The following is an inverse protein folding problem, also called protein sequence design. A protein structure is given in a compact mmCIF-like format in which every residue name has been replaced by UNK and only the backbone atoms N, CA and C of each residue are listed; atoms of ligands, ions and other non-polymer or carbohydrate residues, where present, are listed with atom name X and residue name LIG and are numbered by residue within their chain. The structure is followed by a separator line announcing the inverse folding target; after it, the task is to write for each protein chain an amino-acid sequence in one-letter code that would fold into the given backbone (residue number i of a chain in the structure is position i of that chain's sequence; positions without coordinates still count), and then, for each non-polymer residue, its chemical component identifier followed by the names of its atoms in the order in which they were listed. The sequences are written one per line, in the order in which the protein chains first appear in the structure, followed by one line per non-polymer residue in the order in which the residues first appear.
data_IF_962396715882
#
_entry.id   IF_962396715882
#
_cell.length_a   1.000
_cell.length_b   1.000
_cell.length_c   1.000
_cell.angle_alpha   90.00
_cell.angle_beta   90.00
_cell.angle_gamma   90.00
#
_symmetry.space_group_name_H-M   'P 1'
#
loop_
_entity.id
_entity.type
_entity.pdbx_description
1 polymer ?
#
# COMPACT_ATOMS: atom_id res chain seq x y z
N UNK A 1 -58.88 8.75 3.96
CA UNK A 1 -58.21 8.02 5.40
C UNK A 1 -57.40 7.40 4.56
N UNK A 2 -57.48 6.51 3.94
CA UNK A 2 -56.30 5.36 3.30
C UNK A 2 -55.25 6.00 2.54
N UNK A 3 -54.97 6.91 1.74
CA UNK A 3 -54.42 7.70 0.70
C UNK A 3 -53.24 8.73 1.72
N UNK A 4 -53.39 8.77 2.64
CA UNK A 4 -52.78 9.52 3.24
C UNK A 4 -51.54 8.80 4.00
N UNK A 5 -51.36 7.77 4.71
CA UNK A 5 -50.78 6.89 5.01
C UNK A 5 -50.16 6.15 4.22
N UNK A 6 -50.10 5.80 3.14
CA UNK A 6 -49.31 5.39 2.14
C UNK A 6 -48.37 6.36 1.79
N UNK A 7 -48.72 7.40 1.48
CA UNK A 7 -47.19 8.57 0.94
C UNK A 7 -46.72 8.95 1.98
N UNK A 8 -47.16 9.33 3.06
CA UNK A 8 -46.41 9.43 4.27
C UNK A 8 -44.93 7.38 4.16
N UNK A 9 -45.26 6.72 4.36
CA UNK A 9 -44.88 5.37 4.28
C UNK A 9 -43.79 5.44 3.06
N UNK A 10 -44.06 6.06 2.05
CA UNK A 10 -42.99 6.12 1.16
C UNK A 10 -41.85 7.45 0.95
N UNK A 11 -42.50 8.42 1.75
CA UNK A 11 -41.15 9.43 1.66
C UNK A 11 -40.66 9.12 3.36
N UNK A 12 -41.40 8.71 4.24
CA UNK A 12 -40.26 7.94 5.10
C UNK A 12 -39.02 6.99 5.01
N UNK A 13 -39.25 5.58 3.50
CA UNK A 13 -39.03 5.01 3.49
C UNK A 13 -37.47 5.61 2.60
N UNK A 14 -37.70 6.55 1.46
CA UNK A 14 -36.84 7.52 1.12
C UNK A 14 -35.86 8.19 1.32
N UNK A 15 -36.65 9.02 2.69
CA UNK A 15 -35.56 9.55 3.09
C UNK A 15 -34.38 8.69 4.11
N UNK A 16 -35.00 7.46 4.74
CA UNK A 16 -34.33 6.58 5.58
C UNK A 16 -33.18 5.61 4.91
N UNK A 17 -33.50 5.61 3.02
CA UNK A 17 -32.57 5.01 2.57
C UNK A 17 -31.70 6.44 2.34
N UNK A 18 -31.89 7.35 1.89
CA UNK A 18 -30.87 8.66 1.74
C UNK A 18 -29.83 8.27 2.92
N UNK A 19 -30.41 8.53 4.04
CA UNK A 19 -29.71 8.35 5.42
C UNK A 19 -28.64 7.09 5.60
N UNK A 20 -29.15 6.24 5.17
CA UNK A 20 -28.23 4.59 5.47
C UNK A 20 -27.50 4.61 4.21
N UNK A 21 -27.29 5.22 2.88
CA UNK A 21 -26.80 5.70 2.11
C UNK A 21 -25.50 6.56 2.49
N UNK A 22 -26.02 7.23 3.17
CA UNK A 22 -25.14 8.45 3.72
C UNK A 22 -23.97 8.11 4.42
N UNK A 23 -24.41 7.22 5.75
CA UNK A 23 -23.72 6.15 6.71
C UNK A 23 -23.00 5.43 5.72
N UNK A 24 -23.71 4.35 4.97
CA UNK A 24 -23.01 3.78 4.31
C UNK A 24 -21.38 3.90 3.61
N UNK A 25 -21.87 5.29 3.06
CA UNK A 25 -20.80 6.21 2.65
C UNK A 25 -19.45 6.50 3.10
N UNK A 26 -19.71 6.98 4.52
CA UNK A 26 -19.25 6.77 5.10
C UNK A 26 -18.28 6.55 5.93
N UNK A 27 -19.23 5.27 6.24
CA UNK A 27 -17.76 4.03 6.80
C UNK A 27 -16.95 3.26 5.50
N UNK A 28 -17.53 3.76 4.07
CA UNK A 28 -16.42 3.46 3.07
C UNK A 28 -15.54 4.43 3.16
N UNK A 29 -15.22 5.82 3.43
CA UNK A 29 -14.53 6.53 3.31
C UNK A 29 -13.41 6.58 4.11
N UNK A 30 -13.67 6.02 5.59
CA UNK A 30 -12.96 5.61 7.10
C UNK A 30 -11.71 5.12 6.86
N UNK A 31 -12.23 3.65 5.84
CA UNK A 31 -11.03 2.56 5.60
C UNK A 31 -9.49 2.95 5.56
N UNK A 32 -9.60 4.21 4.31
CA UNK A 32 -8.89 4.58 3.57
C UNK A 32 -7.85 5.31 4.26
N UNK A 33 -8.04 5.97 5.18
CA UNK A 33 -7.40 6.56 5.86
C UNK A 33 -6.38 5.89 6.98
N UNK A 34 -7.03 4.68 7.78
CA UNK A 34 -6.07 4.10 8.93
C UNK A 34 -5.33 3.07 8.05
N UNK A 35 -4.67 2.89 6.99
CA UNK A 35 -3.48 2.61 6.43
C UNK A 35 -2.29 3.41 6.41
N UNK A 36 -2.67 4.89 6.67
CA UNK A 36 -1.20 5.00 6.40
C UNK A 36 -0.64 5.09 7.78
N UNK A 37 -1.04 5.66 8.95
CA UNK A 37 -0.67 5.88 10.15
C UNK A 37 -0.21 4.87 10.69
N UNK A 38 -0.30 3.70 10.80
CA UNK A 38 -0.18 2.05 11.49
C UNK A 38 1.26 1.63 11.49
N UNK A 39 1.89 2.39 9.77
CA UNK A 39 3.29 2.44 10.30
C UNK A 39 4.32 3.49 10.38
N UNK A 40 3.90 4.91 10.69
CA UNK A 40 4.11 5.93 11.24
C UNK A 40 4.44 5.58 13.04
N UNK A 41 4.13 4.95 13.44
CA UNK A 41 4.78 4.48 14.85
C UNK A 41 6.79 4.10 14.95
N UNK A 42 6.94 3.52 13.52
CA UNK A 42 8.41 3.28 13.24
C UNK A 42 9.07 4.70 12.68
N UNK A 43 8.48 5.66 12.46
CA UNK A 43 9.04 6.70 12.09
C UNK A 43 9.85 7.70 12.78
N UNK A 44 11.56 8.29 12.99
CA UNK A 44 11.91 8.71 14.20
C UNK A 44 12.25 7.44 15.37
N UNK A 45 12.55 6.51 15.30
CA UNK A 45 12.59 5.42 16.33
C UNK A 45 14.59 5.27 16.03
N UNK A 46 15.24 5.33 16.93
CA UNK A 46 16.15 4.60 16.98
C UNK A 46 16.37 3.46 16.65
N UNK A 47 17.55 2.92 15.70
CA UNK A 47 17.81 1.75 15.19
C UNK A 47 16.27 1.43 13.72
N UNK A 48 15.98 2.48 13.58
CA UNK A 48 15.24 2.14 12.35
C UNK A 48 15.46 3.28 11.35
N UNK A 49 16.01 3.06 10.06
CA UNK A 49 16.10 3.94 8.97
C UNK A 49 14.93 3.64 8.17
N UNK A 50 14.32 4.97 8.10
CA UNK A 50 13.16 5.59 7.64
C UNK A 50 13.23 6.69 6.34
N UNK A 51 12.52 5.76 4.95
CA UNK A 51 12.43 6.53 3.96
C UNK A 51 10.70 6.61 3.96
N UNK A 52 10.22 8.16 3.45
CA UNK A 52 8.92 8.04 3.25
C UNK A 52 8.71 9.22 1.96
N UNK A 53 8.52 9.11 1.08
CA UNK A 53 8.17 9.72 -0.42
C UNK A 53 6.71 10.12 -0.15
N UNK A 54 5.82 11.17 -0.49
CA UNK A 54 4.35 11.73 -0.43
C UNK A 54 3.96 11.97 -1.68
N UNK A 55 2.96 11.89 -2.03
CA UNK A 55 2.14 12.25 -3.39
C UNK A 55 3.06 13.37 -4.10
N UNK A 56 3.19 14.35 -3.07
CA UNK A 56 3.70 15.61 -3.48
C UNK A 56 5.24 15.75 -3.96
N UNK A 57 5.99 15.05 -3.73
CA UNK A 57 7.25 14.48 -3.88
C UNK A 57 7.46 13.77 -5.45
N UNK A 58 6.42 12.94 -5.39
CA UNK A 58 6.08 12.09 -6.52
C UNK A 58 6.02 12.80 -8.15
N UNK A 59 5.07 13.82 -7.31
CA UNK A 59 4.52 14.90 -8.23
C UNK A 59 5.96 15.65 -8.73
N UNK A 60 6.76 16.14 -8.09
CA UNK A 60 8.19 16.66 -8.57
C UNK A 60 8.94 15.76 -9.37
N UNK A 61 9.42 14.88 -8.80
CA UNK A 61 10.05 13.35 -9.63
C UNK A 61 9.70 13.53 -10.50
N UNK A 62 8.21 13.59 -11.19
CA UNK A 62 7.64 13.11 -12.66
C UNK A 62 7.39 15.10 -13.47
N UNK A 63 7.75 15.67 -12.99
CA UNK A 63 8.00 16.89 -14.08
C UNK A 63 9.45 16.92 -14.33
N UNK A 64 10.43 15.66 -14.68
CA UNK A 64 11.61 15.25 -15.64
C UNK A 64 11.29 15.21 -16.65
N UNK A 65 11.57 15.67 -17.65
CA UNK A 65 11.78 15.46 -18.95
C UNK A 65 12.20 14.12 -19.11
N UNK A 66 11.94 13.17 -20.11
CA UNK A 66 12.29 11.40 -19.81
C UNK A 66 13.12 11.80 -21.57
N UNK A 67 14.43 11.07 -20.88
CA UNK A 67 15.39 11.02 -22.18
C UNK A 67 14.90 9.58 -22.79
N UNK A 68 14.16 9.18 -22.68
CA UNK A 68 14.21 7.36 -22.86
C UNK A 68 12.73 6.75 -22.66
N UNK A 69 13.03 5.52 -23.56
CA UNK A 69 11.31 4.63 -23.21
C UNK A 69 11.25 4.33 -21.47
N UNK A 70 12.42 4.60 -20.94
CA UNK A 70 12.31 3.27 -19.79
C UNK A 70 12.39 4.86 -18.75
N UNK A 71 13.14 6.10 -18.69
CA UNK A 71 12.66 7.14 -18.23
C UNK A 71 10.98 7.08 -17.99
N UNK A 72 10.37 7.44 -19.22
CA UNK A 72 9.37 7.42 -19.49
C UNK A 72 8.05 6.43 -18.90
N UNK A 73 8.54 5.35 -18.84
CA UNK A 73 7.99 4.25 -18.15
C UNK A 73 8.04 4.52 -16.80
N UNK A 74 9.12 4.83 -16.09
CA UNK A 74 9.44 5.39 -14.62
C UNK A 74 7.87 6.48 -14.41
N UNK A 75 8.57 7.43 -15.01
CA UNK A 75 7.74 8.55 -15.09
C UNK A 75 5.81 8.07 -14.68
N UNK A 76 5.52 7.41 -15.41
CA UNK A 76 4.25 7.17 -15.66
C UNK A 76 3.62 6.07 -14.34
N UNK A 77 4.65 5.65 -13.85
CA UNK A 77 4.13 4.91 -12.54
C UNK A 77 4.43 5.75 -11.54
N UNK A 78 5.17 6.49 -11.56
CA UNK A 78 5.54 7.75 -10.17
C UNK A 78 4.29 8.34 -10.09
N UNK A 79 3.85 9.48 -11.33
CA UNK A 79 2.19 9.76 -11.61
C UNK A 79 1.16 8.79 -10.39
N UNK A 80 1.30 7.79 -10.76
CA UNK A 80 0.39 6.96 -9.89
C UNK A 80 0.31 6.31 -8.61
N UNK A 81 1.68 6.71 -8.30
CA UNK A 81 1.39 6.56 -6.60
C UNK A 81 1.20 7.67 -5.61
N UNK A 82 0.54 7.31 -4.62
CA UNK A 82 0.54 8.32 -4.08
C UNK A 82 1.59 8.00 -2.32
N UNK A 83 1.93 7.24 -1.77
CA UNK A 83 2.84 6.71 -0.72
C UNK A 83 4.02 5.94 -0.81
N UNK A 84 5.31 6.04 -0.35
CA UNK A 84 6.13 4.77 -0.46
C UNK A 84 6.50 5.19 1.06
N UNK A 85 6.55 4.00 1.87
CA UNK A 85 7.47 3.62 3.40
C UNK A 85 7.99 2.92 3.01
N UNK A 86 9.54 2.89 4.02
CA UNK A 86 10.28 1.71 3.56
C UNK A 86 10.70 2.15 5.37
N UNK A 87 10.79 1.04 5.83
CA UNK A 87 11.80 1.14 7.59
C UNK A 87 12.63 -0.05 7.45
N UNK A 88 13.62 0.39 7.48
CA UNK A 88 15.22 -0.74 7.45
C UNK A 88 15.63 -1.22 8.86
N UNK A 89 15.86 -2.35 9.57
CA UNK A 89 16.23 -2.61 11.06
C UNK A 89 17.53 -3.59 10.78
N UNK A 90 18.01 -3.83 11.49
CA UNK A 90 18.82 -4.91 11.71
C UNK A 90 18.98 -4.96 13.22
N UNK A 91 18.01 -4.38 13.74
CA UNK A 91 17.74 -4.93 15.68
C UNK A 91 16.60 -5.83 15.58
N UNK A 92 16.68 -7.09 16.27
CA UNK A 92 15.75 -8.14 15.94
C UNK A 92 14.41 -7.82 16.71
N UNK A 93 14.55 -6.87 17.81
CA UNK A 93 13.12 -6.65 18.46
C UNK A 93 12.30 -5.44 17.81
N UNK A 94 12.90 -4.63 16.88
CA UNK A 94 12.13 -3.65 16.24
C UNK A 94 12.09 -4.48 14.63
N UNK A 95 12.44 -5.72 14.33
CA UNK A 95 12.12 -6.52 13.41
C UNK A 95 10.77 -7.46 13.84
N UNK A 96 10.63 -7.75 14.94
CA UNK A 96 9.69 -8.40 15.13
C UNK A 96 8.56 -7.49 15.84
N UNK A 97 8.52 -6.24 15.95
CA UNK A 97 7.62 -5.52 16.07
C UNK A 97 6.74 -4.79 14.82
N UNK A 98 8.11 -5.07 13.95
CA UNK A 98 7.67 -4.38 12.17
C UNK A 98 6.78 -5.39 11.98
N UNK A 99 7.39 -6.71 12.27
CA UNK A 99 6.69 -8.20 11.60
C UNK A 99 4.61 -8.30 12.09
N UNK A 100 4.90 -8.33 13.90
CA UNK A 100 3.35 -8.18 14.38
C UNK A 100 2.65 -7.12 13.56
N UNK A 101 3.18 -5.73 13.30
CA UNK A 101 2.04 -4.97 12.60
C UNK A 101 1.53 -4.92 11.30
N UNK A 102 2.66 -5.51 10.93
CA UNK A 102 2.62 -6.33 9.44
C UNK A 102 1.55 -7.04 8.91
N UNK A 103 1.54 -8.54 10.14
CA UNK A 103 0.79 -8.88 10.34
C UNK A 103 -0.33 -8.92 10.52
N UNK A 104 -0.65 -7.86 11.60
CA UNK A 104 -2.21 -7.48 12.04
C UNK A 104 -2.80 -6.82 10.86
N UNK A 105 -1.71 -5.69 10.42
CA UNK A 105 -2.26 -4.46 9.62
C UNK A 105 -2.76 -5.41 7.59
N UNK A 106 -2.26 -6.37 7.59
CA UNK A 106 -2.25 -7.55 6.51
C UNK A 106 -4.11 -8.13 6.67
N UNK A 107 -4.18 -8.44 7.85
CA UNK A 107 -5.81 -9.16 8.28
C UNK A 107 -6.67 -7.89 7.81
N UNK A 108 -5.99 -6.92 8.55
CA UNK A 108 -7.47 -6.16 9.22
C UNK A 108 -7.69 -5.00 7.71
N UNK A 109 -6.60 -4.57 6.89
CA UNK A 109 -6.92 -4.08 5.26
C UNK A 109 -7.34 -5.01 4.48
N UNK A 110 -7.54 -6.36 4.73
CA UNK A 110 -8.02 -7.09 3.74
C UNK A 110 -6.79 -7.75 2.93
N UNK A 111 -5.22 -7.64 2.94
CA UNK A 111 -4.44 -7.88 1.86
C UNK A 111 -4.45 -9.27 1.48
N UNK A 112 -3.81 -9.44 -0.01
CA UNK A 112 -3.61 -10.89 -0.43
C UNK A 112 -2.55 -10.71 -0.84
N UNK A 113 -1.77 -12.49 -0.38
CA UNK A 113 -0.53 -13.00 -0.32
C UNK A 113 -0.53 -12.77 -1.85
N UNK A 114 0.21 -11.82 -2.56
CA UNK A 114 0.75 -12.06 -3.63
C UNK A 114 2.07 -13.53 -3.78
N UNK A 115 3.12 -13.34 -3.25
CA UNK A 115 4.34 -14.04 -3.68
C UNK A 115 4.73 -14.16 -1.93
N UNK A 116 5.86 -15.45 -1.82
CA UNK A 116 6.41 -15.83 -0.90
C UNK A 116 8.07 -16.43 -1.74
N UNK A 117 9.05 -15.58 -0.91
CA UNK A 117 10.52 -16.50 -1.20
C UNK A 117 11.05 -16.28 0.29
N UNK A 118 11.80 -18.18 0.02
CA UNK A 118 12.40 -18.28 1.36
C UNK A 118 13.65 -19.16 0.66
N UNK A 119 14.70 -18.11 1.08
CA UNK A 119 15.79 -18.03 0.31
C UNK A 119 17.21 -18.15 1.52
N UNK A 120 17.55 -19.11 2.07
CA UNK A 120 19.49 -19.11 3.16
C UNK A 120 18.95 -18.32 3.92
N UNK A 121 17.74 -18.66 5.21
CA UNK A 121 17.59 -17.55 5.94
C UNK A 121 16.97 -16.42 5.61
N UNK A 122 16.45 -15.62 4.77
CA UNK A 122 15.45 -14.68 3.79
C UNK A 122 14.31 -14.89 3.47
N UNK A 123 13.59 -14.44 4.55
CA UNK A 123 12.09 -14.67 3.96
C UNK A 123 10.85 -14.22 3.96
N UNK A 124 10.62 -13.72 2.37
CA UNK A 124 10.06 -12.03 2.08
C UNK A 124 8.75 -12.76 1.94
N UNK A 125 7.73 -11.56 2.07
CA UNK A 125 6.31 -11.87 1.74
C UNK A 125 6.19 -10.41 1.31
N UNK A 126 5.43 -10.93 0.07
CA UNK A 126 4.52 -9.64 -0.82
C UNK A 126 3.08 -9.88 -0.78
N UNK A 127 2.40 -8.77 -0.36
CA UNK A 127 0.86 -9.03 -0.15
C UNK A 127 0.25 -7.34 -0.94
N UNK A 128 -0.77 -7.79 -1.73
CA UNK A 128 -1.37 -6.63 -2.04
C UNK A 128 -2.79 -6.49 -2.13
N UNK A 129 -3.33 -5.39 -2.48
CA UNK A 129 -4.48 -4.80 -2.16
C UNK A 129 -5.12 -4.47 -3.27
N UNK A 130 -5.63 -5.53 -4.20
CA UNK A 130 -6.14 -5.44 -5.42
C UNK A 130 -6.84 -3.94 -6.27
N UNK A 131 -7.12 -3.45 -7.23
CA UNK A 131 -7.72 -2.31 -7.78
C UNK A 131 -9.02 -2.80 -8.04
N UNK A 132 -9.25 -2.16 -9.05
CA UNK A 132 -10.75 -2.62 -10.55
C UNK A 132 -10.11 -3.64 -10.83
N UNK A 133 -9.30 -4.29 -11.07
CA UNK A 133 -8.55 -5.32 -12.70
C UNK A 133 -7.86 -5.93 -11.56
N UNK A 134 -7.62 -7.52 -12.32
CA UNK A 134 -6.72 -8.58 -11.41
C UNK A 134 -5.22 -7.63 -11.86
N UNK A 135 -4.37 -7.10 -12.55
CA UNK A 135 -3.24 -6.79 -12.74
C UNK A 135 -3.00 -5.45 -11.83
N UNK A 136 -4.09 -4.62 -11.45
CA UNK A 136 -4.00 -3.07 -11.15
C UNK A 136 -4.18 -3.47 -9.49
N UNK A 137 -3.20 -2.71 -8.65
CA UNK A 137 -3.07 -2.74 -7.42
C UNK A 137 -3.59 -1.71 -6.73
N UNK A 138 -4.24 -1.11 -5.18
CA UNK A 138 -3.84 0.11 -5.03
C UNK A 138 -3.07 -0.27 -3.70
N UNK A 139 -2.69 -1.14 -3.18
CA UNK A 139 -1.51 -1.23 -2.39
C UNK A 139 -0.65 -2.56 -2.52
N UNK A 140 0.32 -2.18 -2.15
CA UNK A 140 1.25 -3.18 -1.43
C UNK A 140 2.38 -2.91 -0.68
N UNK A 141 1.92 -4.01 0.14
CA UNK A 141 3.34 -4.10 1.58
C UNK A 141 4.15 -5.02 0.95
N UNK A 142 5.20 -5.15 1.50
CA UNK A 142 6.36 -5.95 1.71
C UNK A 142 6.95 -6.17 2.66
N UNK A 143 7.29 -7.48 3.43
CA UNK A 143 8.38 -7.47 4.42
C UNK A 143 9.36 -8.81 3.88
N UNK A 144 10.70 -8.19 4.21
CA UNK A 144 11.72 -8.77 4.39
C UNK A 144 12.65 -9.13 5.84
N UNK A 145 12.28 -10.25 6.71
CA UNK A 145 12.97 -10.79 7.33
C UNK A 145 14.27 -11.48 7.23
N UNK A 146 14.90 -10.55 7.95
CA UNK A 146 16.76 -10.58 7.98
C UNK A 146 16.45 -11.62 9.29
N UNK A 147 17.80 -12.09 9.11
CA UNK A 147 18.31 -13.13 10.04
C UNK A 147 19.90 -12.89 10.01
N UNK A 148 20.39 -12.47 11.69
CA UNK A 148 20.94 -12.36 11.99
C UNK A 148 21.66 -11.30 11.45
N UNK A 149 23.07 -10.62 10.82
CA UNK A 149 23.30 -9.95 10.61
C UNK A 149 22.81 -9.20 9.01
N UNK A 150 21.80 -9.93 8.53
CA UNK A 150 21.15 -9.15 7.24
C UNK A 150 19.76 -8.32 8.12
N UNK A 151 19.78 -7.17 7.21
CA UNK A 151 18.49 -6.36 7.80
C UNK A 151 17.39 -6.54 7.45
N UNK A 152 15.98 -6.43 7.90
CA UNK A 152 14.89 -6.46 8.16
C UNK A 152 14.18 -5.31 7.52
N UNK A 153 12.80 -5.27 6.54
CA UNK A 153 12.78 -4.54 5.59
C UNK A 153 11.21 -4.89 5.36
N UNK A 154 10.62 -3.41 6.10
CA UNK A 154 8.91 -2.97 5.92
C UNK A 154 8.90 -1.77 4.71
N UNK A 155 8.61 -2.34 3.65
CA UNK A 155 7.54 -1.69 2.49
C UNK A 155 6.24 -1.39 2.13
N UNK A 156 5.49 -0.28 2.43
CA UNK A 156 4.01 0.16 2.35
C UNK A 156 4.10 0.87 0.89
N UNK A 157 3.51 0.57 -0.05
CA UNK A 157 3.71 1.31 -1.47
C UNK A 157 1.81 1.63 -1.66
N UNK A 158 1.54 2.38 -1.79
CA UNK A 158 -0.17 3.04 -2.30
C UNK A 158 0.32 3.84 -3.52
N UNK A 159 -1.36 3.85 -3.99
CA UNK A 159 -1.54 4.47 -5.41
C UNK A 159 -2.65 3.86 -6.06
N UNK A 160 -2.88 3.57 -7.65
CA UNK A 160 -3.58 3.03 -8.34
C UNK A 160 -1.97 2.95 -9.63
N UNK A 161 -1.63 1.69 -9.92
CA UNK A 161 -0.59 1.25 -10.73
C UNK A 161 -0.66 -0.04 -10.94
N UNK A 162 -0.33 -0.91 -11.78
CA UNK A 162 0.31 -1.74 -12.66
C UNK A 162 1.57 -2.86 -11.92
N UNK A 163 1.32 -3.96 -11.53
CA UNK A 163 2.15 -4.68 -10.78
C UNK A 163 3.21 -4.56 -12.15
N UNK A 164 3.08 -4.63 -13.27
CA UNK A 164 3.99 -4.59 -14.42
C UNK A 164 5.12 -3.52 -14.62
N UNK A 165 4.10 -2.45 -13.80
CA UNK A 165 5.54 -0.98 -14.19
C UNK A 165 6.28 -1.17 -12.21
N UNK A 166 6.27 -1.94 -11.56
CA UNK A 166 7.12 -2.02 -10.23
C UNK A 166 8.31 -2.36 -10.89
N UNK A 167 8.96 -2.85 -11.91
CA UNK A 167 10.48 -2.87 -12.17
C UNK A 167 11.03 -1.52 -12.48
N UNK A 168 10.61 -0.35 -12.82
CA UNK A 168 11.33 0.68 -13.43
C UNK A 168 10.85 1.29 -11.82
N UNK A 169 10.35 0.82 -11.10
CA UNK A 169 10.51 2.01 -9.43
C UNK A 169 11.74 1.04 -8.81
N UNK A 170 11.92 -0.43 -8.88
CA UNK A 170 13.04 -0.99 -8.06
C UNK A 170 14.56 -0.62 -9.11
N UNK A 171 14.38 -0.36 -10.11
CA UNK A 171 15.38 0.31 -10.67
C UNK A 171 16.10 1.26 -11.15
N UNK A 172 15.53 2.48 -10.44
CA UNK A 172 15.82 3.85 -10.36
C UNK A 172 15.81 4.05 -8.94
N UNK A 173 14.78 3.84 -8.16
CA UNK A 173 15.13 4.06 -6.93
C UNK A 173 16.08 3.10 -5.94
N UNK A 174 16.33 2.61 -6.33
CA UNK A 174 17.39 1.92 -5.53
C UNK A 174 16.89 1.20 -4.02
N UNK A 175 15.82 0.80 -4.01
CA UNK A 175 14.86 0.53 -2.62
C UNK A 175 15.21 -0.93 -2.55
N UNK A 176 15.89 -0.38 -0.64
CA UNK A 176 15.67 -2.15 0.08
C UNK A 176 14.72 -2.71 -0.28
N UNK A 177 15.10 -3.93 -0.35
CA UNK A 177 14.06 -5.22 -1.34
C UNK A 177 13.72 -4.83 -2.98
N UNK A 178 14.42 -4.08 -3.92
CA UNK A 178 13.76 -4.31 -4.77
C UNK A 178 14.19 -5.20 -5.81
N UNK A 179 15.07 -6.21 -5.34
CA UNK A 179 15.17 -7.45 -6.57
C UNK A 179 14.15 -8.00 -6.28
N UNK A 180 13.37 -8.21 -4.94
CA UNK A 180 12.31 -8.61 -4.71
C UNK A 180 10.74 -8.81 -5.23
N UNK A 181 11.39 -7.07 -5.12
CA UNK A 181 9.80 -6.30 -6.05
C UNK A 181 10.09 -6.96 -7.83
N UNK A 182 10.98 -6.76 -8.20
CA UNK A 182 11.16 -7.07 -9.27
C UNK A 182 11.45 -8.57 -9.87
N UNK A 183 11.07 -9.70 -9.25
CA UNK A 183 10.98 -10.97 -9.20
C UNK A 183 9.20 -11.31 -9.48
N UNK A 184 8.45 -10.22 -8.66
CA UNK A 184 7.19 -10.18 -7.90
C UNK A 184 6.36 -10.08 -9.52
N UNK A 185 7.31 -8.45 -10.17
CA UNK A 185 6.18 -7.83 -11.29
C UNK A 185 6.57 -8.60 -12.57
N UNK A 186 7.06 -10.05 -12.94
CA UNK A 186 7.25 -10.70 -13.78
C UNK A 186 6.46 -12.23 -13.86
N UNK A 187 6.08 -12.48 -13.04
CA UNK A 187 4.72 -13.78 -12.94
C UNK A 187 3.38 -12.76 -13.64
#
# INVERSE_FOLDING_TARGET
MKSTIHEYKKNYFKTMSKKVILIIALVLVSNTIFAQSVFDKFDNQDDITTIIVNKKMFAMLSKVDPKDKEAQQYINLIKKLDNLKVFVTANDKKSDDMKAVADKYIKTAGLEELMRINEKGKNVKIYVKSGATDSQVKELLMFIEGSGKEESVLMSLTGNFDLDELSALTDKMKLPGGAELKKASKK
#
